data_IF_418346804603
#
_entry.id   IF_418346804603
#
_cell.length_a   1.000
_cell.length_b   1.000
_cell.length_c   1.000
_cell.angle_alpha   90.00
_cell.angle_beta   90.00
_cell.angle_gamma   90.00
#
_symmetry.space_group_name_H-M   'P 1'
#
loop_
_entity.id
_entity.type
_entity.pdbx_description
1 polymer ?
#
# COMPACT_ATOMS: atom_id res chain seq x y z
N UNK A 1 -33.24 -7.12 72.80
CA UNK A 1 -31.93 -7.23 71.48
C UNK A 1 -32.36 -7.33 69.96
N UNK A 2 -31.77 -6.34 69.84
CA UNK A 2 -32.92 -5.88 67.79
C UNK A 2 -30.99 -6.07 67.25
N UNK A 3 -31.11 -7.63 66.37
CA UNK A 3 -30.39 -7.27 65.53
C UNK A 3 -30.38 -6.64 64.17
N UNK A 4 -29.43 -5.65 64.08
CA UNK A 4 -29.56 -5.23 63.17
C UNK A 4 -28.73 -5.82 61.87
N UNK A 5 -29.07 -6.01 60.62
CA UNK A 5 -28.93 -6.41 59.05
C UNK A 5 -27.93 -5.33 58.38
N UNK A 6 -26.62 -5.49 58.40
CA UNK A 6 -26.42 -4.29 57.53
C UNK A 6 -26.17 -5.02 56.21
N UNK A 7 -27.04 -4.74 55.08
CA UNK A 7 -26.91 -5.07 54.11
C UNK A 7 -25.71 -4.47 53.22
N UNK A 8 -24.53 -5.24 52.33
CA UNK A 8 -23.81 -4.97 51.62
C UNK A 8 -24.41 -4.75 50.49
N UNK A 9 -24.72 -4.02 50.15
CA UNK A 9 -24.55 -3.73 48.17
C UNK A 9 -23.07 -3.58 47.72
N UNK A 10 -22.84 -4.60 46.90
CA UNK A 10 -21.73 -4.70 46.27
C UNK A 10 -22.21 -4.06 44.60
N UNK A 11 -22.13 -2.76 44.64
CA UNK A 11 -22.26 -2.01 43.47
C UNK A 11 -21.21 -2.18 42.42
N UNK A 12 -20.99 -3.89 41.76
CA UNK A 12 -20.37 -4.02 40.43
C UNK A 12 -20.14 -2.72 39.27
N UNK A 13 -19.34 -1.80 39.23
CA UNK A 13 -19.52 -0.70 38.43
C UNK A 13 -18.66 -1.98 37.34
N UNK A 14 -19.31 -1.81 36.20
CA UNK A 14 -19.51 -2.75 35.04
C UNK A 14 -18.54 -1.80 33.83
N UNK A 15 -17.22 -1.19 34.31
CA UNK A 15 -16.91 -0.72 33.12
C UNK A 15 -17.05 -1.03 31.72
N UNK A 16 -17.94 -0.92 30.95
CA UNK A 16 -18.10 -0.82 29.54
C UNK A 16 -17.31 0.07 29.16
N UNK A 17 -15.88 -0.65 28.65
CA UNK A 17 -15.17 -0.17 27.70
C UNK A 17 -15.29 -0.25 26.88
N UNK A 18 -16.62 1.04 26.08
CA UNK A 18 -17.11 1.43 24.44
C UNK A 18 -15.41 1.36 24.14
N UNK A 19 -15.65 -0.23 23.42
CA UNK A 19 -14.75 -0.14 22.17
C UNK A 19 -14.86 0.76 21.03
N UNK A 20 -14.30 2.03 20.86
CA UNK A 20 -14.31 2.69 19.92
C UNK A 20 -14.12 1.61 18.61
N UNK A 21 -15.14 1.03 17.79
CA UNK A 21 -15.10 0.76 16.45
C UNK A 21 -14.13 2.26 15.92
N UNK A 22 -12.79 1.64 15.72
CA UNK A 22 -11.93 2.81 14.94
C UNK A 22 -11.89 2.71 13.71
N UNK A 23 -12.58 3.89 13.48
CA UNK A 23 -12.38 4.53 11.93
C UNK A 23 -11.86 3.61 10.76
N UNK A 24 -11.98 2.78 9.76
CA UNK A 24 -11.19 1.49 9.13
C UNK A 24 -10.12 2.87 8.84
N UNK A 25 -8.78 2.63 8.72
CA UNK A 25 -7.80 3.52 8.91
C UNK A 25 -7.85 3.58 7.07
N UNK A 26 -8.45 4.96 6.25
CA UNK A 26 -7.94 4.98 4.65
C UNK A 26 -6.82 5.47 4.79
N UNK A 27 -5.94 4.80 3.64
CA UNK A 27 -4.50 5.22 3.09
C UNK A 27 -4.35 6.54 2.42
N UNK A 28 -3.30 7.51 2.82
CA UNK A 28 -3.38 8.79 2.26
C UNK A 28 -2.41 8.45 0.51
N UNK A 29 -2.46 7.47 0.22
CA UNK A 29 -2.03 7.51 -1.10
C UNK A 29 -2.54 5.50 -1.59
N UNK A 30 -2.93 5.29 -2.49
CA UNK A 30 -2.83 4.04 -3.06
C UNK A 30 -3.45 3.52 -4.55
N UNK A 31 -2.33 3.03 -5.20
CA UNK A 31 -2.58 2.98 -6.27
C UNK A 31 -3.07 1.54 -6.66
N UNK A 32 -3.47 1.15 -6.95
CA UNK A 32 -4.11 -0.43 -7.45
C UNK A 32 -3.89 -0.78 -9.06
N UNK A 33 -3.64 0.31 -9.77
CA UNK A 33 -3.26 0.03 -11.28
C UNK A 33 -4.03 -0.27 -11.85
N UNK A 34 -5.49 -1.02 -11.79
CA UNK A 34 -5.98 -1.57 -12.11
C UNK A 34 -6.93 -0.60 -13.50
N UNK A 35 -7.14 0.82 -13.33
CA UNK A 35 -7.95 1.65 -14.25
C UNK A 35 -6.57 2.79 -14.73
N UNK A 36 -5.69 3.11 -13.64
CA UNK A 36 -4.87 4.50 -13.88
C UNK A 36 -3.52 4.37 -13.39
N UNK A 37 -2.33 5.14 -13.77
CA UNK A 37 -1.18 5.03 -13.32
C UNK A 37 -1.02 7.01 -12.62
N UNK A 38 -2.11 7.89 -13.21
CA UNK A 38 -1.53 9.14 -12.94
C UNK A 38 -3.17 9.47 -11.78
N UNK A 39 -3.71 8.61 -11.31
CA UNK A 39 -4.49 8.92 -10.25
C UNK A 39 -5.01 7.74 -9.11
N UNK A 40 -4.49 8.19 -8.22
CA UNK A 40 -4.89 7.20 -7.29
C UNK A 40 -6.24 6.96 -6.20
N UNK A 41 -6.35 6.09 -5.76
CA UNK A 41 -7.91 5.58 -5.13
C UNK A 41 -7.87 7.06 -4.17
N UNK A 42 -6.96 7.53 -3.36
CA UNK A 42 -7.05 8.83 -2.53
C UNK A 42 -7.30 10.45 -3.28
N UNK A 43 -7.02 10.15 -4.64
CA UNK A 43 -7.12 11.57 -5.24
C UNK A 43 -5.99 12.18 -5.52
N UNK A 44 -4.60 11.55 -4.94
CA UNK A 44 -3.65 12.61 -5.57
C UNK A 44 -3.11 11.88 -7.21
N UNK A 45 -2.45 12.76 -7.42
CA UNK A 45 -2.11 13.01 -8.83
C UNK A 45 -0.67 12.61 -8.84
N UNK A 46 -0.80 11.89 -9.96
CA UNK A 46 0.50 11.13 -10.62
C UNK A 46 1.05 11.84 -11.71
N UNK A 47 2.70 12.56 -12.17
CA UNK A 47 3.23 12.49 -13.67
C UNK A 47 4.02 11.10 -13.81
N UNK A 48 3.10 11.14 -14.76
CA UNK A 48 4.21 9.76 -15.82
C UNK A 48 4.75 10.11 -16.66
N UNK A 49 6.34 9.50 -16.70
CA UNK A 49 7.57 9.38 -17.19
C UNK A 49 7.66 8.37 -17.56
N UNK A 50 8.35 8.51 -19.05
CA UNK A 50 8.22 7.20 -20.12
C UNK A 50 7.07 6.73 -20.25
N UNK A 51 6.93 5.17 -20.63
CA UNK A 51 5.35 4.66 -20.81
C UNK A 51 5.63 3.16 -20.14
N UNK A 52 5.02 3.62 -18.89
CA UNK A 52 4.84 2.45 -18.05
C UNK A 52 3.50 1.87 -18.60
N UNK A 53 3.60 0.75 -18.47
CA UNK A 53 2.01 0.09 -18.82
C UNK A 53 1.28 -0.56 -17.31
N UNK A 54 0.35 0.07 -17.89
CA UNK A 54 -0.71 -1.28 -17.24
C UNK A 54 -1.10 -2.54 -17.47
N UNK A 55 -0.04 -3.53 -17.27
CA UNK A 55 -0.27 -4.72 -17.87
C UNK A 55 -1.11 -6.27 -16.88
N UNK A 56 -1.94 -6.81 -17.66
CA UNK A 56 -2.53 -7.92 -17.28
C UNK A 56 -1.79 -9.10 -17.49
N UNK A 57 -0.17 -8.68 -17.87
CA UNK A 57 0.55 -10.40 -17.82
C UNK A 57 0.92 -10.95 -16.27
N UNK A 58 1.17 -9.84 -15.42
CA UNK A 58 1.48 -10.05 -13.90
C UNK A 58 0.29 -9.22 -13.23
N UNK A 59 -0.22 -10.09 -12.30
CA UNK A 59 -0.81 -8.93 -11.43
C UNK A 59 -0.82 -9.75 -10.38
N UNK A 60 -1.45 -8.76 -8.85
CA UNK A 60 -1.90 -9.44 -7.76
C UNK A 60 -3.83 -9.48 -7.45
N UNK A 61 -4.46 -8.39 -8.02
CA UNK A 61 -5.58 -7.69 -7.74
C UNK A 61 -5.95 -7.13 -8.52
N UNK A 62 -7.40 -7.10 -9.43
CA UNK A 62 -7.72 -6.41 -10.21
C UNK A 62 -7.39 -6.49 -11.65
N UNK A 63 -7.06 -7.63 -11.75
CA UNK A 63 -6.73 -7.81 -12.82
C UNK A 63 -5.17 -6.91 -13.56
N UNK A 64 -4.76 -6.09 -13.41
CA UNK A 64 -3.67 -4.92 -13.68
C UNK A 64 -2.62 -4.62 -12.79
N UNK A 65 -1.09 -4.78 -13.40
CA UNK A 65 -0.47 -3.79 -12.55
C UNK A 65 0.26 -3.17 -12.97
N UNK A 66 1.42 -2.10 -12.17
CA UNK A 66 2.45 -1.30 -13.01
C UNK A 66 3.64 -2.16 -13.77
N UNK A 67 3.56 -2.45 -15.17
CA UNK A 67 5.02 -2.69 -15.54
C UNK A 67 6.03 -1.26 -15.60
N UNK A 68 7.30 -1.63 -15.13
CA UNK A 68 8.00 -0.61 -15.55
C UNK A 68 9.46 -1.46 -16.11
N UNK A 69 10.13 -0.69 -17.31
CA UNK A 69 10.86 -1.27 -18.31
C UNK A 69 12.13 -0.41 -18.22
N UNK A 70 12.50 -0.14 -16.95
CA UNK A 70 13.58 0.71 -16.40
C UNK A 70 14.09 1.80 -17.19
N UNK A 71 12.95 2.21 -17.54
CA UNK A 71 13.18 4.00 -17.89
C UNK A 71 12.04 4.73 -17.30
N UNK A 72 10.62 3.84 -17.48
CA UNK A 72 9.53 4.51 -17.02
C UNK A 72 9.38 4.54 -15.75
N UNK A 73 8.69 5.65 -14.75
CA UNK A 73 8.35 5.75 -13.45
C UNK A 73 7.19 7.00 -13.28
N UNK A 74 6.70 6.85 -11.92
CA UNK A 74 5.64 7.66 -11.73
C UNK A 74 6.09 8.44 -10.42
N UNK A 75 6.14 9.96 -10.77
CA UNK A 75 6.12 11.18 -9.83
C UNK A 75 5.30 11.72 -8.84
N UNK A 76 4.98 11.59 -7.71
CA UNK A 76 3.32 12.37 -6.64
C UNK A 76 3.60 14.35 -7.40
N UNK A 77 2.35 14.71 -7.87
CA UNK A 77 2.48 16.00 -7.73
C UNK A 77 2.60 17.06 -6.64
N UNK A 78 1.79 16.22 -5.51
CA UNK A 78 1.48 17.04 -3.71
C UNK A 78 2.53 15.44 -2.92
N UNK A 79 3.40 16.56 -2.08
CA UNK A 79 3.99 15.63 -1.27
C UNK A 79 3.43 14.86 -0.02
N UNK A 80 2.36 16.30 0.69
CA UNK A 80 1.55 15.90 1.87
C UNK A 80 0.95 14.48 2.08
N UNK A 81 0.43 13.66 1.46
CA UNK A 81 -0.09 12.47 1.07
C UNK A 81 1.61 11.42 1.90
N UNK A 82 2.97 11.78 1.38
CA UNK A 82 4.26 11.06 2.01
C UNK A 82 4.83 11.87 2.88
N UNK A 83 4.88 12.89 3.71
CA UNK A 83 5.42 13.69 4.82
C UNK A 83 4.60 13.05 6.33
N UNK A 84 5.41 12.36 6.63
CA UNK A 84 5.49 11.37 7.91
C UNK A 84 6.00 12.42 9.42
N UNK A 85 5.36 13.13 9.92
CA UNK A 85 6.41 13.24 11.63
C UNK A 85 6.15 12.58 12.18
N UNK A 86 5.23 11.17 12.44
CA UNK A 86 5.02 10.19 13.45
C UNK A 86 5.11 8.67 12.87
N UNK A 87 4.70 8.41 12.49
CA UNK A 87 3.73 6.85 12.25
C UNK A 87 3.75 6.94 10.98
N UNK A 88 3.76 5.62 10.31
CA UNK A 88 3.50 5.08 8.89
C UNK A 88 3.88 3.89 8.87
N UNK A 89 3.04 3.63 7.84
CA UNK A 89 3.19 2.18 6.86
C UNK A 89 3.36 2.72 5.68
N UNK A 90 4.33 1.81 4.66
CA UNK A 90 4.32 1.47 3.18
C UNK A 90 4.06 0.46 2.68
N UNK A 91 3.22 -0.03 2.14
CA UNK A 91 3.37 -1.12 1.52
C UNK A 91 2.90 -1.70 -0.21
N UNK A 92 3.86 -2.85 -1.05
CA UNK A 92 3.39 -2.76 -2.09
C UNK A 92 3.55 -4.32 -2.22
N UNK A 93 2.76 -5.10 -3.48
CA UNK A 93 3.57 -5.86 -3.85
C UNK A 93 4.75 -6.00 -5.16
N UNK A 94 5.28 -6.55 -5.22
CA UNK A 94 6.54 -6.61 -5.95
C UNK A 94 6.83 -7.41 -6.72
N UNK A 95 7.42 -7.69 -7.78
CA UNK A 95 7.14 -8.98 -9.00
C UNK A 95 8.59 -8.24 -10.13
N UNK A 96 10.11 -7.75 -9.17
CA UNK A 96 11.26 -8.13 -10.38
C UNK A 96 11.66 -9.17 -10.87
N UNK A 97 11.60 -8.47 -12.16
CA UNK A 97 12.41 -9.14 -13.28
C UNK A 97 13.47 -9.60 -13.57
N UNK A 98 14.33 -8.51 -12.92
CA UNK A 98 15.57 -8.51 -13.24
C UNK A 98 16.07 -7.12 -12.48
N UNK A 99 17.55 -7.40 -11.63
CA UNK A 99 18.08 -6.36 -10.97
C UNK A 99 18.34 -5.14 -11.73
N UNK A 100 18.70 -3.93 -11.13
CA UNK A 100 19.07 -3.01 -12.51
C UNK A 100 20.21 -2.83 -11.23
N UNK A 101 21.71 -2.75 -11.95
CA UNK A 101 22.81 -1.74 -11.85
C UNK A 101 22.65 -0.49 -11.31
N UNK A 102 22.54 0.11 -10.13
CA UNK A 102 22.59 1.77 -10.37
C UNK A 102 24.17 2.37 -10.38
N UNK A 103 24.37 3.53 -10.59
CA UNK A 103 25.43 4.60 -10.74
C UNK A 103 26.60 4.24 -9.81
N UNK A 104 26.26 3.67 -9.00
CA UNK A 104 27.36 3.52 -7.45
C UNK A 104 27.54 2.05 -7.87
N UNK A 105 27.11 1.19 -8.24
CA UNK A 105 27.14 -0.60 -8.72
C UNK A 105 26.48 -1.56 -7.85
N UNK A 106 25.27 -1.23 -7.36
CA UNK A 106 24.53 -1.68 -6.64
C UNK A 106 23.38 -2.05 -7.38
N UNK A 107 22.56 -3.47 -7.51
CA UNK A 107 21.84 -3.94 -8.16
C UNK A 107 20.54 -3.19 -7.22
N UNK A 108 19.43 -2.96 -7.64
CA UNK A 108 18.44 -2.44 -7.26
C UNK A 108 16.74 -2.25 -7.96
N UNK A 109 16.10 -1.85 -6.97
CA UNK A 109 14.38 -2.06 -7.55
C UNK A 109 13.81 -0.78 -6.76
N UNK A 110 13.26 0.50 -7.12
CA UNK A 110 12.86 1.10 -6.59
C UNK A 110 11.24 1.21 -6.29
N UNK A 111 10.81 1.26 -5.13
CA UNK A 111 9.27 0.93 -4.56
C UNK A 111 9.01 2.28 -4.34
N UNK A 112 9.38 2.96 -3.21
CA UNK A 112 9.07 4.54 -2.63
C UNK A 112 10.58 4.93 -2.24
N UNK A 113 10.41 5.69 -3.45
CA UNK A 113 11.70 6.82 -3.00
C UNK A 113 11.55 8.32 -2.68
N UNK A 114 11.99 8.96 -1.88
CA UNK A 114 12.29 10.43 -1.55
C UNK A 114 12.98 10.68 -1.43
N UNK A 115 14.06 11.07 -2.72
CA UNK A 115 15.57 11.36 -2.78
C UNK A 115 15.88 12.36 -3.73
N UNK A 116 16.55 13.75 -3.20
CA UNK A 116 17.06 14.38 -4.34
C UNK A 116 18.10 14.27 -4.78
N UNK A 117 18.76 13.92 -5.88
CA UNK A 117 20.18 13.60 -6.56
C UNK A 117 21.33 14.86 -6.29
N UNK A 118 21.83 14.72 -5.55
CA UNK A 118 23.04 15.65 -5.53
C UNK A 118 22.85 16.67 -3.58
N UNK A 119 21.21 16.46 -3.23
CA UNK A 119 21.03 16.80 -2.01
C UNK A 119 21.14 16.19 -0.51
N UNK A 120 20.62 15.25 -0.90
CA UNK A 120 20.00 14.36 0.37
C UNK A 120 18.84 13.30 0.40
N UNK A 121 18.70 12.44 0.97
CA UNK A 121 17.66 11.31 1.09
C UNK A 121 16.79 11.98 2.25
N UNK A 122 15.30 11.41 1.82
CA UNK A 122 14.17 12.06 2.78
C UNK A 122 14.27 10.20 3.67
N UNK A 123 14.03 9.63 2.81
CA UNK A 123 14.11 8.33 3.00
C UNK A 123 13.66 7.36 1.74
N UNK A 124 14.14 6.16 1.24
CA UNK A 124 14.36 5.06 0.33
C UNK A 124 13.78 3.93 1.17
N UNK A 125 12.71 3.47 0.16
CA UNK A 125 12.41 1.83 0.84
C UNK A 125 12.36 1.23 -0.50
N UNK A 126 13.24 0.24 -0.75
CA UNK A 126 13.41 -0.27 -1.34
C UNK A 126 14.00 -1.68 -1.72
N UNK A 127 14.20 -2.14 -2.92
CA UNK A 127 14.92 -3.79 -2.25
C UNK A 127 16.60 -3.49 -3.40
N UNK A 128 17.56 -3.56 -2.57
CA UNK A 128 18.44 -2.98 -2.77
C UNK A 128 19.57 -4.58 -2.22
N UNK A 129 20.45 -4.63 -3.73
CA UNK A 129 20.63 -6.19 -3.49
C UNK A 129 20.34 -7.36 -3.44
N UNK A 130 18.75 -7.59 -3.78
CA UNK A 130 18.25 -8.53 -3.43
C UNK A 130 17.20 -8.59 -1.89
N UNK A 131 17.83 -7.70 -1.33
CA UNK A 131 17.07 -7.54 0.06
C UNK A 131 16.32 -6.38 0.25
N UNK A 132 15.26 -6.09 0.93
CA UNK A 132 14.48 -4.93 1.34
C UNK A 132 15.39 -3.73 2.30
N UNK A 133 15.32 -2.86 2.07
CA UNK A 133 16.54 -1.98 2.72
C UNK A 133 15.43 -0.27 3.11
N UNK A 134 15.46 -0.04 4.20
CA UNK A 134 14.80 1.25 4.75
C UNK A 134 15.91 2.51 4.45
N UNK A 135 16.64 3.75 3.58
CA UNK A 135 17.17 4.33 4.13
C UNK A 135 16.85 5.73 4.49
N UNK A 136 17.76 6.27 5.24
CA UNK A 136 16.67 7.52 6.29
C UNK A 136 17.69 8.88 5.83
N UNK A 137 18.79 8.80 5.29
CA UNK A 137 20.08 9.54 5.33
C UNK A 137 21.18 9.08 4.18
N UNK A 138 21.55 10.53 3.28
CA UNK A 138 22.55 10.35 2.37
C UNK A 138 23.90 9.36 1.98
N UNK A 139 24.35 9.09 3.09
CA UNK A 139 24.98 8.30 3.76
C UNK A 139 25.29 6.51 3.86
N UNK A 140 23.91 6.61 3.82
CA UNK A 140 23.38 5.02 4.20
C UNK A 140 23.61 4.93 5.47
N UNK A 141 23.86 5.67 6.40
CA UNK A 141 24.57 5.22 7.77
C UNK A 141 22.99 5.10 8.99
N UNK A 142 22.06 5.51 8.77
CA UNK A 142 20.95 5.29 9.25
C UNK A 142 19.82 4.59 8.37
N UNK A 143 20.24 3.59 8.12
CA UNK A 143 18.86 2.45 7.43
C UNK A 143 18.92 1.10 8.36
N UNK A 144 17.80 0.44 7.99
CA UNK A 144 17.88 -1.10 8.16
C UNK A 144 17.51 -1.64 6.60
N UNK A 145 18.43 -2.89 7.41
CA UNK A 145 18.16 -4.14 5.80
C UNK A 145 17.84 -5.18 6.19
N UNK A 146 16.88 -5.74 5.99
CA UNK A 146 16.47 -7.31 5.96
C UNK A 146 17.14 -8.04 5.67
N UNK A 147 17.13 -9.40 6.23
CA UNK A 147 17.38 -10.88 5.91
C UNK A 147 17.19 -11.47 4.88
N UNK A 148 15.96 -11.53 4.33
CA UNK A 148 15.56 -12.33 3.88
C UNK A 148 15.91 -11.58 1.90
N UNK A 149 16.29 -13.21 0.89
CA UNK A 149 16.35 -12.48 0.18
C UNK A 149 14.93 -12.65 -1.11
N UNK A 150 14.73 -11.40 -1.65
CA UNK A 150 13.71 -11.42 -2.76
C UNK A 150 13.91 -11.85 -4.01
N UNK A 151 12.73 -12.91 -4.44
CA UNK A 151 13.07 -13.58 -5.28
C UNK A 151 12.54 -12.82 -6.91
N UNK A 152 13.41 -12.97 -7.58
CA UNK A 152 12.99 -12.82 -8.85
C UNK A 152 11.87 -13.69 -9.86
N UNK A 153 11.32 -12.46 -10.56
CA UNK A 153 9.90 -13.32 -11.74
C UNK A 153 8.98 -14.24 -10.03
N UNK A 154 8.92 -13.58 -8.97
CA UNK A 154 7.57 -14.03 -7.76
C UNK A 154 7.52 -12.85 -7.28
N UNK A 155 5.55 -13.09 -7.04
CA UNK A 155 5.18 -11.42 -6.28
C UNK A 155 5.77 -11.79 -4.79
N UNK A 156 5.92 -11.07 -4.03
CA UNK A 156 6.72 -10.62 -3.32
C UNK A 156 5.71 -9.59 -2.30
N UNK A 157 5.21 -9.52 -0.95
CA UNK A 157 4.37 -8.55 -0.39
C UNK A 157 5.75 -8.16 0.28
N UNK A 158 5.68 -6.81 0.18
CA UNK A 158 6.86 -5.73 1.16
C UNK A 158 5.94 -4.89 1.77
N UNK A 159 6.68 -4.66 3.53
CA UNK A 159 5.88 -3.60 3.61
C UNK A 159 6.84 -2.91 4.76
N UNK A 160 7.38 -1.93 5.13
CA UNK A 160 7.64 -0.51 5.96
C UNK A 160 6.74 -0.21 7.00
N UNK A 161 6.80 -0.03 8.55
CA UNK A 161 6.20 0.83 9.35
C UNK A 161 7.47 1.49 10.32
N UNK A 162 6.48 2.20 10.90
CA UNK A 162 7.14 3.46 11.96
C UNK A 162 6.17 3.32 12.99
N UNK A 163 6.62 3.15 14.06
CA UNK A 163 5.42 3.27 15.32
C UNK A 163 5.88 4.58 16.17
N UNK A 164 5.18 4.59 17.21
CA UNK A 164 5.17 6.32 18.24
C UNK A 164 6.15 6.12 18.61
N UNK A 165 7.40 4.84 19.02
CA UNK A 165 8.30 4.44 19.63
C UNK A 165 9.70 5.16 18.59
N UNK A 166 9.24 4.97 17.15
CA UNK A 166 10.20 5.58 16.18
C UNK A 166 11.08 4.52 16.00
N UNK A 167 10.54 3.13 16.12
CA UNK A 167 11.06 1.64 15.46
C UNK A 167 10.43 1.99 14.19
N UNK A 168 11.57 1.35 13.04
CA UNK A 168 11.09 1.14 11.61
C UNK A 168 11.76 -0.31 11.71
N UNK A 169 10.58 -0.97 11.06
CA UNK A 169 10.36 -2.15 10.79
C UNK A 169 9.87 -2.70 9.48
N UNK A 170 10.76 -3.57 8.51
CA UNK A 170 10.79 -4.08 7.32
C UNK A 170 9.73 -5.82 7.72
N UNK A 171 8.87 -6.13 6.50
CA UNK A 171 8.42 -7.09 6.35
C UNK A 171 8.30 -7.70 5.32
N UNK A 172 9.03 -9.27 4.74
CA UNK A 172 8.75 -9.69 3.57
C UNK A 172 7.48 -11.04 4.16
N UNK A 173 6.24 -10.84 2.92
CA UNK A 173 5.20 -11.83 3.11
C UNK A 173 4.29 -11.67 4.35
N UNK A 174 4.69 -10.58 5.04
CA UNK A 174 4.16 -10.50 6.19
C UNK A 174 4.76 -11.22 7.47
N UNK A 175 5.99 -11.50 7.44
CA UNK A 175 7.51 -11.53 8.42
C UNK A 175 8.14 -10.73 8.75
N UNK A 176 8.20 -10.09 9.75
CA UNK A 176 9.03 -9.54 10.60
C UNK A 176 10.56 -9.93 9.94
N UNK A 177 11.30 -9.26 9.26
CA UNK A 177 12.79 -8.82 8.45
C UNK A 177 13.84 -8.47 9.03
N UNK A 178 13.74 -7.06 9.84
CA UNK A 178 14.42 -6.68 10.44
C UNK A 178 13.92 -4.91 10.88
N UNK A 179 14.59 -4.45 11.93
CA UNK A 179 13.99 -3.35 12.63
C UNK A 179 15.10 -2.41 13.20
N UNK A 180 14.82 -1.18 13.19
CA UNK A 180 15.57 0.07 13.51
C UNK A 180 15.39 1.23 14.36
N UNK A 181 15.70 1.65 15.47
CA UNK A 181 15.01 2.85 15.99
C UNK A 181 15.45 4.14 14.98
N UNK A 182 14.78 4.65 14.07
CA UNK A 182 15.55 5.88 13.68
C UNK A 182 14.28 7.05 14.19
N UNK A 183 15.17 8.11 14.65
CA UNK A 183 14.73 9.31 15.24
C UNK A 183 14.07 10.34 14.27
N UNK A 184 14.48 10.67 13.71
CA UNK A 184 14.44 11.93 12.08
C UNK A 184 13.04 11.85 11.77
N UNK A 185 12.42 12.81 11.26
CA UNK A 185 11.56 13.24 11.14
C UNK A 185 11.35 12.69 9.39
N UNK A 186 10.34 12.35 8.88
CA UNK A 186 10.41 12.32 7.07
C UNK A 186 9.55 13.50 6.57
N UNK A 187 9.97 14.86 6.64
CA UNK A 187 8.99 16.17 6.15
C UNK A 187 9.25 16.81 5.70
N UNK A 188 9.23 16.79 4.24
CA UNK A 188 9.57 18.31 3.08
C UNK A 188 8.89 17.71 2.57
N UNK A 189 8.58 19.21 1.48
CA UNK A 189 8.02 19.40 0.19
C UNK A 189 8.90 19.28 -0.57
N UNK A 190 10.27 19.57 -0.87
CA UNK A 190 11.33 19.46 -1.57
C UNK A 190 11.89 18.30 -2.24
N UNK A 191 11.26 16.74 -1.71
CA UNK A 191 11.63 15.51 -2.00
C UNK A 191 10.34 15.27 -2.57
N UNK A 192 10.19 15.04 -3.94
CA UNK A 192 8.91 14.20 -5.10
C UNK A 192 8.87 13.04 -3.97
N UNK A 193 8.15 12.32 -4.11
CA UNK A 193 7.92 10.54 -3.96
C UNK A 193 7.77 10.20 -5.48
N UNK A 194 8.54 9.20 -5.66
CA UNK A 194 8.99 7.97 -6.89
C UNK A 194 8.52 7.14 -6.78
N UNK A 195 7.62 6.18 -7.90
CA UNK A 195 8.04 4.69 -7.75
C UNK A 195 8.59 4.58 -9.31
N UNK A 196 9.28 2.59 -9.18
CA UNK A 196 9.71 2.93 -10.46
C UNK A 196 11.15 3.26 -10.72
N UNK A 197 11.58 4.34 -9.93
CA UNK A 197 12.96 5.12 -10.25
C UNK A 197 13.00 5.91 -9.05
N UNK A 198 14.34 6.44 -8.02
CA UNK A 198 14.83 7.31 -7.79
C UNK A 198 14.72 8.78 -8.47
N UNK A 199 14.31 9.94 -7.70
CA UNK A 199 14.29 11.31 -8.44
C UNK A 199 15.77 11.19 -9.25
N UNK A 200 16.09 11.48 -10.72
CA UNK A 200 16.94 11.72 -11.80
C UNK A 200 16.84 10.34 -12.12
N UNK A 201 15.90 9.56 -11.95
CA UNK A 201 16.09 8.15 -12.74
C UNK A 201 17.31 7.16 -12.40
N UNK A 202 18.11 7.31 -11.21
CA UNK A 202 19.28 6.49 -11.13
C UNK A 202 19.34 5.47 -10.18
N UNK A 203 18.41 5.51 -10.02
CA UNK A 203 17.80 3.61 -9.47
C UNK A 203 16.34 3.43 -9.96
N UNK A 204 16.28 2.26 -10.65
CA UNK A 204 15.40 2.11 -11.69
C UNK A 204 14.66 0.79 -11.33
N UNK A 205 13.75 0.16 -12.24
CA UNK A 205 13.27 -0.90 -11.63
C UNK A 205 12.61 -1.23 -13.26
N UNK A 206 12.86 -2.80 -12.98
CA UNK A 206 12.33 -3.77 -14.82
C UNK A 206 11.69 -4.65 -13.78
N UNK A 207 10.26 -4.62 -13.87
CA UNK A 207 9.05 -5.64 -13.23
C UNK A 207 8.24 -4.91 -12.89
N UNK A 208 7.00 -5.55 -12.22
CA UNK A 208 6.17 -5.21 -12.27
C UNK A 208 5.81 -4.62 -10.28
N UNK A 209 4.64 -3.58 -10.09
CA UNK A 209 4.35 -3.29 -8.85
C UNK A 209 3.03 -3.46 -9.06
N UNK A 210 2.27 -3.51 -8.12
CA UNK A 210 0.48 -3.82 -7.48
C UNK A 210 0.25 -3.37 -6.40
N UNK A 211 -0.73 -2.89 -5.97
CA UNK A 211 -1.45 -2.67 -4.92
C UNK A 211 -0.41 -1.82 -3.70
N UNK A 212 -0.08 -0.59 -4.85
CA UNK A 212 1.28 0.35 -3.88
C UNK A 212 0.00 1.16 -2.53
N UNK A 213 0.72 1.17 -1.33
CA UNK A 213 -0.55 1.92 -0.21
C UNK A 213 1.17 2.62 0.44
N UNK A 214 0.29 3.73 0.85
CA UNK A 214 0.64 4.58 2.21
C UNK A 214 -0.42 4.66 3.37
N UNK A 215 -0.08 4.89 4.31
CA UNK A 215 -0.90 4.81 5.05
C UNK A 215 0.40 5.97 6.57
N UNK A 216 -0.34 7.17 7.18
CA UNK A 216 0.23 8.26 8.09
C UNK A 216 -0.37 7.29 9.45
N UNK A 217 -0.03 6.19 9.60
CA UNK A 217 -0.44 4.80 10.92
C UNK A 217 0.53 4.20 11.05
N UNK A 218 1.04 3.37 11.83
CA UNK A 218 2.15 2.18 12.15
C UNK A 218 0.68 0.72 11.91
N UNK A 219 0.21 -0.02 10.96
CA UNK A 219 -0.42 -0.68 10.77
C UNK A 219 -0.11 -2.02 11.43
N UNK A 220 1.37 -2.65 11.96
CA UNK A 220 1.89 -3.88 12.28
C UNK A 220 2.99 -3.85 13.25
N UNK A 221 3.26 -4.24 13.83
CA UNK A 221 4.35 -3.97 14.77
C UNK A 221 4.90 -5.35 14.98
N UNK A 222 4.72 -6.52 14.41
CA UNK A 222 5.08 -8.03 14.32
C UNK A 222 4.26 -8.41 13.39
N UNK A 223 4.51 -9.56 12.95
CA UNK A 223 4.28 -10.68 11.91
C UNK A 223 2.60 -10.37 11.87
N UNK A 224 2.41 -10.60 10.62
CA UNK A 224 0.85 -10.67 10.18
C UNK A 224 0.55 -11.13 8.86
N UNK A 225 -0.88 -11.73 8.94
CA UNK A 225 -1.16 -12.52 7.62
C UNK A 225 -1.45 -11.02 6.45
N UNK A 226 -0.52 -11.59 5.51
CA UNK A 226 -1.30 -11.03 4.45
C UNK A 226 -2.19 -11.40 3.62
N UNK A 227 -3.32 -10.45 3.31
CA UNK A 227 -4.15 -10.92 2.44
C UNK A 227 -4.05 -11.75 1.37
N UNK A 228 -4.54 -13.23 1.27
CA UNK A 228 -4.31 -13.88 0.56
C UNK A 228 -5.20 -13.41 -0.85
N UNK A 229 -4.92 -13.21 -2.21
CA UNK A 229 -4.98 -12.62 -2.97
C UNK A 229 -5.27 -13.84 -4.28
N UNK A 230 -5.87 -13.76 -5.39
CA UNK A 230 -5.88 -14.18 -6.40
C UNK A 230 -4.83 -13.89 -7.10
N UNK A 231 -3.38 -14.10 -7.22
CA UNK A 231 -2.53 -13.64 -8.22
C UNK A 231 -3.03 -14.67 -9.80
N UNK A 232 -2.95 -13.54 -10.76
CA UNK A 232 -3.39 -14.36 -12.21
C UNK A 232 -1.92 -13.69 -13.12
N UNK A 233 -1.72 -14.86 -13.67
CA UNK A 233 -0.68 -15.02 -14.79
C UNK A 233 -1.46 -14.94 -16.03
N UNK A 234 -1.40 -13.61 -17.00
CA UNK A 234 -2.97 -13.76 -18.53
C UNK A 234 -1.70 -15.03 -19.06
N UNK A 235 -1.88 -16.23 -18.99
CA UNK A 235 -1.37 -16.79 -20.35
C UNK A 235 -2.75 -16.56 -21.57
N UNK A 236 -2.04 -16.11 -22.45
CA UNK A 236 -2.80 -15.73 -23.92
C UNK A 236 -2.96 -17.36 -24.10
N UNK A 237 -4.28 -17.81 -23.71
CA UNK A 237 -5.13 -18.68 -24.63
C UNK A 237 -5.23 -18.44 -25.58
N UNK A 238 -4.71 -18.42 -26.61
CA UNK A 238 -4.77 -19.21 -28.54
C UNK A 238 -5.55 -20.71 -28.06
N UNK A 239 -7.00 -20.36 -28.12
CA UNK A 239 -7.62 -21.20 -28.78
C UNK A 239 -8.62 -21.94 -27.81
N UNK A 240 -10.17 -21.29 -28.19
CA UNK A 240 -11.52 -22.07 -27.98
C UNK A 240 -12.24 -21.57 -26.92
N UNK A 241 -13.33 -20.72 -27.38
CA UNK A 241 -14.90 -20.46 -26.32
C UNK A 241 -14.94 -21.59 -25.92
N UNK A 242 -15.43 -21.54 -24.43
CA UNK A 242 -16.66 -22.36 -24.18
C UNK A 242 -16.26 -21.65 -22.47
N UNK A 243 -17.75 -21.05 -22.07
CA UNK A 243 -18.21 -20.25 -21.10
C UNK A 243 -18.34 -21.09 -19.56
N UNK A 244 -17.59 -20.35 -18.91
CA UNK A 244 -18.08 -21.47 -17.47
C UNK A 244 -18.31 -19.24 -16.52
N UNK A 245 -19.80 -18.94 -16.63
CA UNK A 245 -20.13 -18.24 -15.31
C UNK A 245 -19.67 -18.97 -14.34
N UNK A 246 -18.38 -18.00 -13.82
CA UNK A 246 -18.07 -18.04 -12.18
C UNK A 246 -18.90 -16.81 -11.66
N UNK A 247 -19.47 -17.09 -10.75
CA UNK A 247 -19.65 -16.09 -9.54
C UNK A 247 -19.04 -15.21 -9.10
N UNK A 248 -19.33 -14.07 -9.15
CA UNK A 248 -18.43 -12.96 -9.04
C UNK A 248 -19.20 -12.56 -7.24
N UNK A 249 -19.07 -13.12 -6.14
CA UNK A 249 -19.66 -12.78 -5.12
C UNK A 249 -18.41 -12.63 -4.79
N UNK A 250 -18.70 -11.09 -4.19
CA UNK A 250 -18.37 -10.28 -3.18
C UNK A 250 -17.01 -10.34 -2.27
N UNK A 251 -15.34 -9.84 -3.63
CA UNK A 251 -14.20 -9.35 -3.28
C UNK A 251 -14.04 -8.15 -2.67
N UNK A 252 -14.21 -8.56 -0.80
CA UNK A 252 -14.05 -7.23 -0.32
C UNK A 252 -12.37 -7.55 0.27
N UNK A 253 -11.59 -6.71 -0.05
CA UNK A 253 -10.16 -6.04 0.16
C UNK A 253 -10.26 -5.95 1.66
N UNK A 254 -9.60 -7.50 2.39
CA UNK A 254 -9.40 -7.39 3.48
C UNK A 254 -7.99 -6.74 3.92
N UNK A 255 -7.49 -5.84 3.13
CA UNK A 255 -6.33 -5.28 3.42
C UNK A 255 -6.76 -4.23 4.82
N UNK A 256 -7.85 -4.01 5.45
CA UNK A 256 -8.14 -3.17 6.10
C UNK A 256 -8.43 -1.43 5.63
N UNK A 257 -8.76 -1.63 3.76
CA UNK A 257 -8.90 -0.77 3.13
C UNK A 257 -10.62 -1.05 2.54
N UNK A 258 -11.51 -0.68 3.39
CA UNK A 258 -12.99 -0.16 2.98
C UNK A 258 -12.85 0.28 1.63
N UNK A 259 -13.69 0.18 0.39
CA UNK A 259 -13.38 0.73 -0.98
C UNK A 259 -14.24 2.65 -0.18
N UNK A 260 -13.43 3.44 -0.73
CA UNK A 260 -13.52 4.61 -0.49
C UNK A 260 -15.67 5.08 -0.82
N UNK A 261 -16.39 6.01 -0.10
CA UNK A 261 -17.18 6.28 -0.12
C UNK A 261 -17.72 6.36 -1.96
N UNK A 262 -16.64 7.25 -2.60
CA UNK A 262 -16.72 7.12 -4.19
C UNK A 262 -16.56 6.18 -4.97
N UNK A 263 -15.64 5.21 -4.44
CA UNK A 263 -15.46 3.65 -5.53
C UNK A 263 -16.85 2.73 -5.17
N UNK A 264 -17.75 2.48 -3.79
CA UNK A 264 -18.88 2.01 -3.69
C UNK A 264 -20.12 3.04 -4.30
N UNK A 265 -19.76 4.05 -4.34
CA UNK A 265 -20.89 4.91 -5.21
C UNK A 265 -20.56 4.19 -7.04
N UNK A 266 -19.71 4.45 -7.07
CA UNK A 266 -18.93 3.93 -9.04
C UNK A 266 -19.72 2.47 -9.30
N UNK A 267 -19.63 1.46 -8.26
CA UNK A 267 -20.20 0.28 -7.79
C UNK A 267 -21.62 -0.11 -7.97
N UNK A 268 -22.14 0.90 -7.55
CA UNK A 268 -23.50 0.91 -7.27
C UNK A 268 -23.95 1.51 -8.94
N UNK A 269 -23.02 2.61 -9.11
CA UNK A 269 -23.58 3.46 -10.41
C UNK A 269 -23.46 2.44 -11.48
N UNK A 270 -22.29 1.57 -11.58
CA UNK A 270 -22.41 0.55 -12.68
C UNK A 270 -23.31 -0.72 -11.87
N UNK A 271 -24.55 -1.05 -11.62
CA UNK A 271 -25.36 -2.12 -11.13
C UNK A 271 -26.75 -0.99 -11.63
N UNK A 272 -26.63 0.04 -11.46
CA UNK A 272 -27.58 0.96 -12.16
C UNK A 272 -27.84 0.46 -13.59
N UNK A 273 -26.49 0.74 -14.02
CA UNK A 273 -26.24 1.35 -15.41
C UNK A 273 -26.97 -0.44 -16.16
N UNK A 274 -26.85 -1.38 -15.88
CA UNK A 274 -26.91 -3.10 -15.64
C UNK A 274 -28.60 -3.41 -15.85
N UNK A 275 -29.26 -2.05 -15.17
CA UNK A 275 -30.38 -2.49 -14.62
C UNK A 275 -30.85 -3.42 -13.39
N UNK A 276 -29.65 -3.94 -12.39
CA UNK A 276 -29.82 -4.45 -11.65
C UNK A 276 -30.10 -3.91 -10.24
N UNK A 277 -30.33 -2.58 -10.10
CA UNK A 277 -31.05 -1.87 -9.13
C UNK A 277 -31.27 -0.67 -9.47
N UNK A 278 -32.63 0.17 -8.78
CA UNK A 278 -33.65 1.11 -9.34
C UNK A 278 -32.52 2.51 -8.82
N UNK A 279 -32.65 3.53 -9.87
CA UNK A 279 -32.77 4.76 -9.55
C UNK A 279 -32.59 5.01 -7.68
N UNK A 280 -33.51 4.61 -7.11
CA UNK A 280 -34.35 5.01 -6.14
C UNK A 280 -33.14 4.32 -5.65
N UNK A 281 -33.13 2.91 -5.56
CA UNK A 281 -32.22 2.22 -4.69
C UNK A 281 -30.45 2.72 -4.76
N UNK A 282 -30.02 3.50 -5.69
CA UNK A 282 -28.76 3.93 -5.95
C UNK A 282 -28.99 5.13 -5.65
N UNK A 283 -29.72 5.93 -5.28
CA UNK A 283 -29.88 7.66 -4.43
C UNK A 283 -29.64 7.03 -3.00
N UNK A 284 -30.71 6.36 -2.37
CA UNK A 284 -30.60 5.32 -0.88
C UNK A 284 -29.34 5.30 -0.46
N UNK A 285 -28.63 4.52 -1.18
CA UNK A 285 -27.45 4.16 -0.81
C UNK A 285 -25.98 5.06 -1.04
N UNK A 286 -26.28 5.77 -2.48
CA UNK A 286 -25.26 7.26 -2.44
C UNK A 286 -25.90 8.05 -1.34
N UNK A 287 -26.72 8.66 -0.66
CA UNK A 287 -27.03 9.59 0.89
C UNK A 287 -26.07 8.60 1.59
N UNK A 288 -26.33 7.40 2.25
CA UNK A 288 -26.30 6.81 3.06
C UNK A 288 -24.32 6.65 3.22
N UNK A 289 -23.76 6.76 2.62
CA UNK A 289 -22.38 7.03 1.92
C UNK A 289 -22.06 8.00 2.07
N UNK A 290 -22.58 8.88 1.69
CA UNK A 290 -21.89 10.38 1.62
C UNK A 290 -22.01 10.86 3.32
N UNK A 291 -23.16 10.32 3.97
CA UNK A 291 -23.18 10.78 5.76
C UNK A 291 -24.51 11.44 5.14
N UNK A 292 -25.52 11.55 3.77
CA UNK A 292 -26.39 12.70 4.07
C UNK A 292 -28.03 12.28 4.37
#
# INVERSE_FOLDING_TARGET
>A
MRKIFVEFVIVIAVCVSSASFGAALSPSANLNFNESANHDIAGNEWTVFGDPVLSSKEYVTGGKSLFLDGESYLQAKNQEAFNFPGEFTLTAWVYPLEWVTDSYGGETFAVFSRWLHGVSTLYLFNIDNGKLTFYSDFAGTVSVTGKTEIPLKKWTHIAVTRDSEKVVRLFVNGKLDGEKRITQKFTSDDYPMTIGASSNAMRKSVGYIDDWCVYKSCLYTGDFNVPERSQGSGRENSDGIQGAEENIDGFECKCGCKNSPADEIRKFKGLLNDGIITQEEFDAVKKKLLGL
#
